data_IF_978045437508
#
_entry.id   IF_978045437508
#
_cell.length_a   1.000
_cell.length_b   1.000
_cell.length_c   1.000
_cell.angle_alpha   90.00
_cell.angle_beta   90.00
_cell.angle_gamma   90.00
#
_symmetry.space_group_name_H-M   'P 1'
#
loop_
_entity.id
_entity.type
_entity.pdbx_description
1 polymer ?
#
# COMPACT_ATOMS: atom_id res chain seq x y z
N UNK A 1 0.66 -16.64 -15.76
CA UNK A 1 -0.09 -15.96 -14.35
C UNK A 1 0.66 -17.09 -13.40
N UNK A 2 1.16 -17.45 -12.50
CA UNK A 2 1.51 -18.12 -11.40
C UNK A 2 0.21 -18.02 -10.40
N UNK A 3 -0.39 -19.91 -10.45
CA UNK A 3 -1.59 -19.58 -9.38
C UNK A 3 -1.39 -19.60 -7.93
N UNK A 4 -1.80 -19.08 -6.88
CA UNK A 4 -1.10 -19.07 -5.78
C UNK A 4 -0.68 -17.74 -5.25
N UNK A 5 0.07 -17.09 -6.66
CA UNK A 5 1.54 -16.44 -5.97
C UNK A 5 0.72 -15.16 -5.35
N UNK A 6 1.41 -14.45 -4.54
CA UNK A 6 1.63 -13.56 -3.45
C UNK A 6 2.30 -12.53 -3.80
N UNK A 7 1.71 -11.28 -3.95
CA UNK A 7 2.40 -10.10 -4.75
C UNK A 7 2.53 -8.74 -3.75
N UNK A 8 3.84 -8.48 -3.31
CA UNK A 8 4.05 -7.69 -2.40
C UNK A 8 4.94 -5.99 -3.08
N UNK A 9 4.26 -4.93 -2.55
CA UNK A 9 5.20 -3.92 -3.25
C UNK A 9 5.22 -2.98 -2.41
N UNK A 10 6.63 -2.50 -2.00
CA UNK A 10 6.76 -2.11 -0.68
C UNK A 10 7.06 -0.71 -0.65
N UNK A 11 6.49 0.66 0.47
CA UNK A 11 6.62 1.58 -0.01
C UNK A 11 7.73 2.81 0.51
N UNK A 12 8.80 1.90 0.94
CA UNK A 12 9.92 2.59 0.93
C UNK A 12 11.07 1.58 1.18
N UNK A 13 12.20 1.98 1.23
CA UNK A 13 13.24 0.86 1.61
C UNK A 13 13.32 -0.06 2.48
N UNK A 14 12.97 0.67 3.84
CA UNK A 14 12.63 -0.20 4.80
C UNK A 14 11.34 -1.06 5.19
N UNK A 15 10.49 -1.13 4.13
CA UNK A 15 9.53 -2.16 4.08
C UNK A 15 10.09 -3.19 3.18
N UNK A 16 10.19 -2.50 1.81
CA UNK A 16 11.10 -4.20 1.17
C UNK A 16 11.78 -4.65 2.34
N UNK A 17 12.94 -4.16 2.97
CA UNK A 17 13.71 -5.38 3.71
C UNK A 17 13.14 -6.42 4.77
N UNK A 18 11.99 -5.37 5.05
CA UNK A 18 10.58 -6.35 5.78
C UNK A 18 10.07 -7.28 5.22
N UNK A 19 9.53 -7.11 4.27
CA UNK A 19 9.08 -7.59 2.89
C UNK A 19 9.80 -9.19 2.33
N UNK A 20 11.01 -8.57 2.22
CA UNK A 20 12.18 -9.90 1.58
C UNK A 20 12.29 -11.09 3.26
N UNK A 21 12.34 -10.39 4.18
CA UNK A 21 12.37 -11.18 5.64
C UNK A 21 10.92 -12.00 5.89
N UNK A 22 10.02 -11.47 4.69
CA UNK A 22 8.70 -11.80 5.12
C UNK A 22 8.82 -13.05 3.98
N UNK A 23 9.25 -12.75 3.41
CA UNK A 23 8.95 -13.76 1.94
C UNK A 23 9.59 -14.66 1.58
N UNK A 24 10.99 -14.67 2.91
CA UNK A 24 11.79 -15.84 2.93
C UNK A 24 11.00 -16.97 3.45
N UNK A 25 10.20 -16.42 4.58
CA UNK A 25 9.80 -17.29 5.34
C UNK A 25 8.30 -17.76 5.09
N UNK A 26 7.46 -17.11 3.75
CA UNK A 26 6.60 -17.12 3.62
C UNK A 26 6.37 -18.97 2.57
N UNK A 27 5.66 -19.88 2.84
CA UNK A 27 5.57 -21.24 2.39
C UNK A 27 4.95 -20.90 1.12
N UNK A 28 5.06 -20.53 0.13
CA UNK A 28 4.82 -20.30 -1.48
C UNK A 28 5.30 -19.31 -2.20
N UNK A 29 4.75 -19.13 -3.73
CA UNK A 29 5.36 -18.01 -4.64
C UNK A 29 5.17 -16.50 -4.08
N UNK A 30 6.21 -15.85 -4.08
CA UNK A 30 6.20 -14.48 -3.32
C UNK A 30 6.91 -13.75 -4.38
N UNK A 31 6.53 -12.59 -4.92
CA UNK A 31 7.12 -11.76 -6.19
C UNK A 31 6.64 -10.08 -5.51
N UNK A 32 8.10 -9.35 -4.99
CA UNK A 32 8.28 -8.44 -4.58
C UNK A 32 8.22 -7.40 -5.66
N UNK A 33 7.26 -6.44 -5.71
CA UNK A 33 7.24 -5.38 -7.10
C UNK A 33 8.61 -3.95 -6.39
N UNK A 34 9.78 -4.08 -6.82
CA UNK A 34 10.56 -2.72 -6.18
C UNK A 34 10.50 -1.87 -8.03
N UNK A 35 10.73 -0.57 -7.31
CA UNK A 35 10.50 0.45 -8.18
C UNK A 35 11.82 0.86 -8.65
N UNK A 36 11.54 0.85 -10.06
CA UNK A 36 13.17 1.60 -10.73
C UNK A 36 13.38 3.08 -10.25
N UNK A 37 14.33 3.16 -9.63
CA UNK A 37 15.32 4.45 -9.28
C UNK A 37 15.32 4.93 -7.94
N UNK A 38 15.01 6.05 -7.37
CA UNK A 38 15.52 6.32 -6.03
C UNK A 38 14.26 5.96 -5.12
N UNK A 39 14.66 4.65 -4.02
CA UNK A 39 13.41 4.43 -3.30
C UNK A 39 12.94 5.69 -2.41
N UNK A 40 11.30 5.67 -1.97
CA UNK A 40 11.13 7.13 -1.22
C UNK A 40 11.32 6.44 0.72
N UNK A 41 12.32 7.61 0.76
CA UNK A 41 12.51 8.33 2.26
C UNK A 41 12.04 8.72 3.11
N UNK A 42 10.59 9.32 2.95
CA UNK A 42 9.46 9.09 3.59
C UNK A 42 8.94 7.59 4.48
N UNK A 43 7.95 7.79 5.36
CA UNK A 43 7.46 7.29 6.30
C UNK A 43 8.61 6.09 7.03
N UNK A 44 9.45 6.56 7.53
CA UNK A 44 10.22 5.08 8.03
C UNK A 44 9.97 5.03 9.39
N UNK A 45 8.87 5.67 10.11
CA UNK A 45 8.66 5.21 11.11
C UNK A 45 7.29 4.60 11.31
N UNK A 46 6.68 4.31 10.04
CA UNK A 46 5.72 3.37 9.82
C UNK A 46 6.13 2.11 9.09
N UNK A 47 6.14 1.29 10.48
CA UNK A 47 6.79 -0.23 10.08
C UNK A 47 6.06 -0.86 10.72
N UNK A 48 4.77 -1.41 10.44
CA UNK A 48 3.70 -2.14 11.14
C UNK A 48 4.32 -3.91 10.78
N UNK A 49 4.34 -4.48 11.38
CA UNK A 49 4.36 -6.37 11.33
C UNK A 49 3.87 -6.47 10.00
N UNK A 50 4.40 -6.88 8.89
CA UNK A 50 4.58 -7.48 7.85
C UNK A 50 3.48 -8.56 7.99
N UNK A 51 2.15 -8.69 7.40
CA UNK A 51 0.87 -9.98 7.75
C UNK A 51 0.89 -10.24 6.32
N UNK A 52 0.60 -11.35 5.98
CA UNK A 52 -0.47 -12.12 4.75
C UNK A 52 -1.68 -11.10 4.63
N UNK A 53 -1.70 -10.53 3.25
CA UNK A 53 -2.63 -10.24 2.77
C UNK A 53 -3.30 -8.73 3.73
N UNK A 54 -2.30 -8.24 4.76
CA UNK A 54 -2.82 -7.62 5.32
C UNK A 54 -2.50 -6.05 5.07
N UNK A 55 -3.00 -4.86 4.81
CA UNK A 55 -2.57 -3.46 4.50
C UNK A 55 -2.33 -2.10 5.83
N UNK A 56 -1.72 -1.44 5.57
CA UNK A 56 -1.27 -0.44 7.15
C UNK A 56 -1.74 0.54 6.54
N UNK A 57 -2.28 0.94 7.67
CA UNK A 57 -2.74 2.32 7.95
C UNK A 57 -1.97 3.26 8.84
N UNK A 58 -1.93 4.31 7.76
CA UNK A 58 -0.79 5.61 7.81
C UNK A 58 -1.22 6.42 8.38
N UNK A 59 -2.62 7.12 7.59
CA UNK A 59 -3.14 8.28 8.43
C UNK A 59 -4.67 7.84 8.65
N UNK A 60 -5.49 8.04 9.59
CA UNK A 60 -6.93 7.45 9.54
C UNK A 60 -7.57 8.53 9.64
N UNK A 61 -8.33 9.25 9.18
CA UNK A 61 -9.39 10.01 8.92
C UNK A 61 -10.85 9.62 8.39
N UNK A 62 -11.52 10.64 7.55
CA UNK A 62 -13.05 10.54 6.96
C UNK A 62 -12.96 10.53 5.96
N UNK A 63 -14.11 10.54 4.99
CA UNK A 63 -14.73 10.50 3.62
C UNK A 63 -13.89 10.21 2.28
N UNK A 64 -12.33 10.85 2.72
CA UNK A 64 -11.50 9.96 1.06
C UNK A 64 -10.50 9.10 1.82
N UNK A 65 -11.37 7.82 1.41
CA UNK A 65 -9.97 6.44 1.73
C UNK A 65 -8.86 6.80 0.11
N UNK A 66 -6.97 6.78 0.60
CA UNK A 66 -6.43 6.60 -0.59
C UNK A 66 -5.71 5.14 -0.31
N UNK A 67 -6.09 4.21 -0.74
CA UNK A 67 -5.30 2.92 -0.79
C UNK A 67 -4.65 2.94 -2.14
N UNK A 68 -2.88 2.92 -1.38
CA UNK A 68 -2.07 3.07 -2.48
C UNK A 68 -1.02 2.04 -2.24
N UNK A 69 -0.24 1.62 -3.45
CA UNK A 69 0.77 0.14 -3.13
C UNK A 69 1.81 0.90 -3.70
N UNK A 70 2.84 0.64 -3.40
CA UNK A 70 4.48 0.51 -3.48
C UNK A 70 4.68 2.10 -3.67
N UNK A 71 5.31 2.75 -4.76
CA UNK A 71 5.88 3.78 -5.30
C UNK A 71 4.74 4.75 -5.25
N UNK A 72 3.54 4.41 -5.51
CA UNK A 72 2.48 5.62 -5.66
C UNK A 72 1.43 5.79 -4.25
N UNK A 73 2.34 5.01 -3.17
CA UNK A 73 2.01 5.71 -1.78
C UNK A 73 2.81 7.01 -1.38
N UNK A 74 3.98 7.00 -2.02
CA UNK A 74 4.95 9.01 -2.07
C UNK A 74 3.95 9.66 -3.05
N UNK A 75 3.28 8.98 -3.67
CA UNK A 75 2.43 10.43 -4.31
C UNK A 75 0.82 10.49 -3.73
N UNK A 76 0.63 9.24 -2.76
CA UNK A 76 -0.81 9.98 -2.26
C UNK A 76 -0.21 10.57 -1.07
N UNK A 77 0.75 10.93 -0.24
CA UNK A 77 1.12 11.23 0.56
C UNK A 77 1.01 12.70 -0.05
N UNK A 78 1.50 13.10 -1.41
CA UNK A 78 1.22 14.61 -1.86
C UNK A 78 -0.03 14.56 -2.30
N UNK A 79 -1.18 13.44 -2.76
CA UNK A 79 -2.21 13.98 -2.76
C UNK A 79 -3.08 14.58 -1.91
N UNK A 80 -2.57 13.39 -0.73
CA UNK A 80 -3.25 13.70 0.78
C UNK A 80 -3.29 15.48 0.98
N UNK A 81 -1.69 15.35 1.53
CA UNK A 81 -1.50 16.96 1.78
C UNK A 81 -2.12 18.10 1.09
N UNK A 82 -2.53 17.79 -0.43
CA UNK A 82 -3.38 19.14 -1.19
C UNK A 82 -4.79 18.90 -0.79
N UNK A 83 -5.10 17.47 -0.58
CA UNK A 83 -6.79 17.53 0.06
C UNK A 83 -6.99 18.20 0.82
N UNK A 84 -5.75 17.70 1.72
CA UNK A 84 -6.49 18.70 3.19
C UNK A 84 -5.94 19.82 3.09
N UNK A 85 -5.55 20.68 2.21
CA UNK A 85 -5.04 21.76 2.07
C UNK A 85 -7.15 23.16 1.88
N UNK A 86 -7.50 21.78 1.18
CA UNK A 86 -8.72 22.06 0.37
C UNK A 86 -9.83 21.87 1.47
N UNK A 87 -9.69 21.11 3.05
CA UNK A 87 -10.82 20.99 3.74
C UNK A 87 -10.94 19.70 4.02
N UNK A 88 -10.49 18.76 3.01
CA UNK A 88 -11.04 17.62 3.29
C UNK A 88 -10.48 16.84 4.39
N UNK A 89 -11.48 15.52 4.65
CA UNK A 89 -10.78 14.63 5.47
C UNK A 89 -10.32 13.69 4.59
N UNK A 90 -9.40 12.98 4.95
CA UNK A 90 -8.55 11.83 3.93
C UNK A 90 -7.38 11.08 4.62
N UNK A 91 -7.90 9.74 4.78
CA UNK A 91 -7.20 8.54 4.94
C UNK A 91 -6.20 7.76 4.29
N UNK A 92 -5.15 7.58 4.32
CA UNK A 92 -3.89 6.96 3.99
C UNK A 92 -3.58 5.98 4.20
N UNK A 93 -3.94 4.52 3.97
CA UNK A 93 -3.72 3.51 3.48
C UNK A 93 -2.63 2.97 2.86
N UNK A 94 -1.55 2.01 3.11
CA UNK A 94 -0.82 1.54 1.97
C UNK A 94 -0.84 -0.05 2.23
N UNK A 95 -1.03 -0.27 0.71
CA UNK A 95 -1.91 -0.88 0.53
C UNK A 95 -1.03 -2.41 0.68
N UNK A 96 0.18 -2.75 0.79
CA UNK A 96 1.77 -3.86 1.02
C UNK A 96 1.26 -4.83 -0.20
N UNK A 97 0.46 -5.11 -0.39
CA UNK A 97 0.28 -6.83 -1.27
C UNK A 97 -1.09 -6.19 -2.26
N UNK A 98 -0.55 -6.23 -3.32
CA UNK A 98 -1.40 -6.09 -4.69
C UNK A 98 -2.05 -7.89 -4.53
N UNK A 99 -1.49 -8.65 -4.17
CA UNK A 99 -2.56 -9.93 -3.99
C UNK A 99 -1.91 -10.60 -3.08
N UNK A 100 -2.58 -11.08 -2.42
CA UNK A 100 -4.28 -10.39 -1.82
C UNK A 100 -4.58 -9.49 -1.55
N UNK A 101 -5.62 -8.67 -2.06
CA UNK A 101 -5.85 -7.17 -1.68
C UNK A 101 -6.67 -7.51 -0.24
N UNK A 102 -6.76 -6.69 0.53
CA UNK A 102 -7.00 -6.48 1.75
C UNK A 102 -8.50 -5.96 1.84
N UNK A 103 -9.25 -7.18 1.37
CA UNK A 103 -10.84 -6.78 1.40
C UNK A 103 -11.40 -6.72 2.91
N UNK A 104 -10.90 -7.26 3.71
CA UNK A 104 -11.53 -7.36 5.03
C UNK A 104 -11.42 -5.12 5.68
N UNK A 105 -9.98 -4.75 5.52
CA UNK A 105 -9.93 -3.55 5.92
C UNK A 105 -10.64 -2.46 4.72
N UNK A 106 -10.73 -2.93 3.39
CA UNK A 106 -11.35 -1.99 2.55
C UNK A 106 -13.21 -2.15 3.29
N UNK A 107 -13.76 -3.35 3.24
CA UNK A 107 -15.02 -3.11 4.05
C UNK A 107 -15.50 -2.38 5.45
N UNK A 108 -14.47 -2.55 6.24
CA UNK A 108 -14.24 -1.97 7.01
C UNK A 108 -14.09 -0.34 6.93
N UNK A 109 -13.90 0.00 6.28
CA UNK A 109 -13.88 1.39 6.01
C UNK A 109 -14.60 2.15 4.91
N UNK A 110 -15.55 1.51 4.59
CA UNK A 110 -15.98 1.77 3.14
C UNK A 110 -17.71 2.81 3.74
N UNK A 111 -17.91 2.68 5.33
CA UNK A 111 -18.97 3.17 5.45
C UNK A 111 -18.52 4.63 6.25
N UNK A 112 -17.76 4.74 6.12
CA UNK A 112 -16.98 6.00 6.62
C UNK A 112 -16.42 6.62 5.37
N UNK A 113 -16.25 6.14 4.21
CA UNK A 113 -15.62 6.89 3.62
C UNK A 113 -16.18 6.51 1.97
N UNK A 114 -17.34 7.35 1.40
CA UNK A 114 -18.07 7.12 0.60
C UNK A 114 -16.66 7.07 -0.63
N UNK A 115 -15.39 7.98 -0.94
CA UNK A 115 -14.71 7.96 -1.75
C UNK A 115 -13.91 7.08 -1.84
N UNK A 116 -13.41 5.98 -2.02
CA UNK A 116 -12.07 5.52 -2.44
C UNK A 116 -11.24 5.02 -3.38
N UNK A 117 -10.16 5.63 -3.55
CA UNK A 117 -9.06 5.70 -4.36
C UNK A 117 -8.06 4.61 -4.12
N UNK A 118 -8.34 3.61 -4.96
CA UNK A 118 -7.02 2.80 -5.18
C UNK A 118 -5.95 3.36 -6.06
N UNK A 119 -4.68 3.37 -5.87
CA UNK A 119 -3.28 4.11 -6.67
C UNK A 119 -2.47 2.98 -7.00
N UNK A 120 -2.14 1.84 -7.70
CA UNK A 120 -0.42 1.26 -8.18
C UNK A 120 -0.33 1.67 -9.85
N UNK A 121 0.77 1.23 -9.49
CA UNK A 121 1.47 1.22 -11.23
C UNK A 121 0.93 -0.07 -11.90
N UNK A 122 0.37 0.84 -12.85
CA UNK A 122 0.06 -0.74 -13.82
C UNK A 122 1.44 -0.76 -14.70
N UNK A 123 1.98 -2.13 -14.87
CA UNK A 123 2.53 -2.54 -15.65
C UNK A 123 1.88 -2.95 -17.07
N UNK A 124 1.84 -2.40 -18.06
CA UNK A 124 1.31 -2.62 -19.08
C UNK A 124 2.06 -3.79 -19.46
N UNK A 125 1.95 -5.50 -19.18
CA UNK A 125 2.61 -6.36 -19.96
C UNK A 125 1.75 -6.54 -21.19
N UNK A 126 2.19 -5.81 -22.25
CA UNK A 126 2.13 -5.86 -23.70
C UNK A 126 2.21 -7.20 -24.05
#
# INVERSE_FOLDING_TARGET
MIPGIVIMAPKNKWELSDMMKFAVKYNGPVAVRYPRGTAYDGLENFRLPVKYGRSEVIYEEEDILLYAAGSMVETAVKVRHALKEKGFSVTLVNARFVKPIDTQMLDEMKASHPLIVTMEENVITG
#
